data_IF_255359080820
#
_entry.id   IF_255359080820
#
_cell.length_a   1.000
_cell.length_b   1.000
_cell.length_c   1.000
_cell.angle_alpha   90.00
_cell.angle_beta   90.00
_cell.angle_gamma   90.00
#
_symmetry.space_group_name_H-M   'P 1'
#
loop_
_entity.id
_entity.type
_entity.pdbx_description
1 polymer ?
#
# COMPACT_ATOMS: atom_id res chain seq x y z
N UNK A 1 -10.10 -20.38 52.46
CA UNK A 1 -10.04 -19.24 51.71
C UNK A 1 -11.38 -18.72 51.64
N UNK A 2 -11.85 -17.81 52.36
CA UNK A 2 -13.17 -17.01 52.14
C UNK A 2 -13.43 -16.70 50.45
N UNK A 3 -14.54 -17.11 50.03
CA UNK A 3 -15.80 -17.04 49.05
C UNK A 3 -15.05 -15.09 48.24
N UNK A 4 -15.32 -14.54 49.16
CA UNK A 4 -15.00 -13.03 48.73
C UNK A 4 -13.36 -12.59 48.67
N UNK A 5 -12.03 -13.72 49.06
CA UNK A 5 -10.90 -13.70 48.84
C UNK A 5 -10.88 -14.13 47.58
N UNK A 6 -11.31 -15.27 46.84
CA UNK A 6 -11.09 -15.82 45.77
C UNK A 6 -11.87 -14.44 44.51
N UNK A 7 -13.01 -14.01 44.83
CA UNK A 7 -13.68 -12.82 43.84
C UNK A 7 -12.84 -11.70 44.29
N UNK A 8 -11.73 -11.42 44.91
CA UNK A 8 -10.95 -10.20 45.09
C UNK A 8 -9.49 -10.68 44.32
N UNK A 9 -9.16 -12.29 44.46
CA UNK A 9 -8.33 -12.60 43.78
C UNK A 9 -8.82 -13.05 42.05
N UNK A 10 -10.10 -12.84 41.59
CA UNK A 10 -10.16 -12.86 40.38
C UNK A 10 -10.25 -11.73 39.89
N UNK A 11 -10.96 -10.77 40.15
CA UNK A 11 -10.87 -9.33 39.96
C UNK A 11 -9.79 -8.20 39.41
N UNK A 12 -8.50 -8.89 40.69
CA UNK A 12 -6.78 -8.18 40.76
C UNK A 12 -6.64 -9.10 39.49
N UNK A 13 -6.57 -10.06 38.99
CA UNK A 13 -5.88 -10.72 38.47
C UNK A 13 -6.67 -10.35 36.37
N UNK A 14 -7.94 -9.82 36.14
CA UNK A 14 -8.88 -9.89 35.47
C UNK A 14 -7.91 -8.23 34.92
N UNK A 15 -8.24 -7.53 36.09
CA UNK A 15 -7.92 -6.20 35.61
C UNK A 15 -6.10 -5.97 35.40
N UNK A 16 -5.83 -6.29 35.90
CA UNK A 16 -4.15 -6.60 35.84
C UNK A 16 -3.69 -7.30 34.53
N UNK A 17 -4.77 -8.36 34.48
CA UNK A 17 -4.68 -8.78 32.77
C UNK A 17 -5.44 -7.97 31.36
N UNK A 18 -6.02 -7.30 31.85
CA UNK A 18 -6.68 -5.78 31.18
C UNK A 18 -5.35 -5.17 30.76
N UNK A 19 -5.22 -4.67 31.97
CA UNK A 19 -3.63 -3.64 31.62
C UNK A 19 -2.82 -3.67 31.02
N UNK A 20 -2.00 -4.66 31.17
CA UNK A 20 -0.67 -5.67 30.90
C UNK A 20 -0.99 -5.78 28.83
N UNK A 21 -2.23 -6.30 28.82
CA UNK A 21 -2.90 -6.42 27.28
C UNK A 21 -2.54 -5.01 26.67
N UNK A 22 -3.23 -3.85 27.15
CA UNK A 22 -3.16 -2.58 26.81
C UNK A 22 -2.07 -1.90 26.73
N UNK A 23 -1.10 -2.26 27.77
CA UNK A 23 0.09 -1.80 27.85
C UNK A 23 1.24 -2.49 26.31
N UNK A 24 1.03 -3.66 26.31
CA UNK A 24 1.60 -4.48 25.37
C UNK A 24 1.19 -4.21 23.98
N UNK A 25 0.10 -3.90 23.83
CA UNK A 25 -0.09 -3.54 22.18
C UNK A 25 0.56 -1.88 22.38
N UNK A 26 0.06 -0.94 23.20
CA UNK A 26 0.98 0.16 22.66
C UNK A 26 2.23 0.27 23.10
N UNK A 27 3.44 -0.54 23.33
CA UNK A 27 4.64 -0.55 23.25
C UNK A 27 4.83 -1.57 22.13
N UNK A 28 4.24 -2.69 21.38
CA UNK A 28 4.34 -2.69 19.86
C UNK A 28 3.92 -1.56 19.49
N UNK A 29 2.96 -1.13 18.89
CA UNK A 29 2.98 0.08 18.40
C UNK A 29 4.11 1.30 18.02
N UNK A 30 4.61 1.38 19.35
CA UNK A 30 5.70 2.67 19.77
C UNK A 30 6.87 1.94 18.57
N UNK A 31 7.15 0.45 18.84
CA UNK A 31 8.78 0.09 17.91
C UNK A 31 8.04 -0.15 16.95
N UNK A 32 6.63 -0.33 15.90
CA UNK A 32 6.26 0.08 14.57
C UNK A 32 6.67 1.55 14.40
N UNK A 33 5.96 2.77 15.25
CA UNK A 33 6.17 3.95 14.54
C UNK A 33 7.52 4.27 14.69
N UNK A 34 8.23 3.69 15.81
CA UNK A 34 9.77 4.20 15.51
C UNK A 34 10.69 3.31 14.27
N UNK A 35 9.93 2.20 13.55
CA UNK A 35 10.48 1.46 12.93
C UNK A 35 10.41 2.49 11.46
N UNK A 36 9.09 2.99 11.48
CA UNK A 36 8.52 4.03 10.73
C UNK A 36 8.94 5.16 10.26
N UNK A 37 9.12 5.62 11.55
CA UNK A 37 10.06 6.93 11.59
C UNK A 37 11.49 6.71 10.89
N UNK A 38 12.93 5.69 11.54
CA UNK A 38 14.17 5.15 10.46
C UNK A 38 14.05 4.95 9.26
N UNK A 39 12.81 4.67 8.40
CA UNK A 39 12.99 4.37 7.16
C UNK A 39 12.54 5.51 6.58
N UNK A 40 11.72 6.51 7.21
CA UNK A 40 11.31 7.84 6.74
C UNK A 40 12.92 8.58 6.56
N UNK A 41 13.57 8.59 7.81
CA UNK A 41 14.57 9.37 7.59
C UNK A 41 15.87 8.69 7.04
N UNK A 42 15.92 7.59 6.47
CA UNK A 42 16.59 7.17 5.00
C UNK A 42 15.90 7.42 3.72
N UNK A 43 14.46 7.90 3.61
CA UNK A 43 14.32 8.61 2.26
C UNK A 43 14.53 9.54 2.19
N UNK A 44 15.78 10.52 1.59
CA UNK A 44 15.33 11.72 2.08
C UNK A 44 14.83 12.65 0.79
N UNK A 45 13.00 13.29 1.20
CA UNK A 45 12.44 13.73 0.24
C UNK A 45 13.28 13.98 -1.34
N UNK A 46 13.24 13.34 -2.33
CA UNK A 46 13.58 13.69 -3.53
C UNK A 46 12.44 14.82 -4.03
N UNK A 47 13.00 16.31 -3.18
CA UNK A 47 12.42 17.42 -3.52
C UNK A 47 12.56 17.60 -5.00
N UNK A 48 11.27 17.96 -6.10
CA UNK A 48 11.52 18.55 -7.11
C UNK A 48 12.79 19.60 -6.86
N UNK A 49 13.69 19.30 -8.41
CA UNK A 49 14.32 20.92 -8.77
C UNK A 49 14.46 20.51 -10.35
N UNK A 50 14.16 21.76 -10.83
CA UNK A 50 14.10 21.98 -12.33
C UNK A 50 15.13 21.62 -13.38
N UNK A 51 15.35 21.40 -14.51
CA UNK A 51 16.30 22.16 -15.49
C UNK A 51 17.17 21.14 -15.94
N UNK A 52 17.42 21.29 -17.42
CA UNK A 52 17.08 21.20 -18.60
C UNK A 52 17.19 20.13 -19.75
N UNK A 53 16.64 19.77 -20.56
CA UNK A 53 17.60 19.70 -22.18
C UNK A 53 18.48 18.66 -22.02
N UNK A 54 18.52 17.59 -22.42
CA UNK A 54 18.83 16.78 -23.87
C UNK A 54 20.12 16.39 -23.83
N UNK A 55 20.55 15.29 -24.42
CA UNK A 55 20.88 14.98 -25.28
C UNK A 55 21.45 13.03 -25.31
N UNK A 56 21.25 12.30 -26.37
CA UNK A 56 20.48 11.24 -26.84
C UNK A 56 20.75 9.68 -27.02
N UNK A 57 19.64 9.34 -27.90
CA UNK A 57 20.39 7.28 -28.19
C UNK A 57 20.58 5.96 -27.32
N UNK A 58 19.27 5.82 -27.16
CA UNK A 58 19.78 3.94 -27.37
C UNK A 58 18.70 3.71 -28.42
N UNK A 59 18.30 3.72 -29.61
CA UNK A 59 17.00 3.22 -30.36
C UNK A 59 16.67 1.51 -29.47
N UNK A 60 16.20 1.29 -28.93
CA UNK A 60 15.10 0.39 -28.72
C UNK A 60 14.25 0.46 -28.78
N UNK A 61 13.51 -0.44 -29.99
CA UNK A 61 12.58 -0.10 -30.81
C UNK A 61 11.47 -0.05 -30.20
N UNK A 62 10.01 1.16 -30.80
CA UNK A 62 9.34 1.17 -30.35
C UNK A 62 8.30 0.71 -29.64
N UNK A 63 8.47 0.23 -28.32
CA UNK A 63 6.44 -0.14 -28.21
C UNK A 63 6.29 0.70 -27.75
N UNK A 64 4.72 0.97 -28.27
CA UNK A 64 3.77 2.29 -27.92
C UNK A 64 3.84 2.24 -26.47
N UNK A 65 4.65 3.41 -26.41
CA UNK A 65 4.66 4.44 -24.91
C UNK A 65 3.42 4.46 -24.21
N UNK A 66 3.06 3.57 -23.28
CA UNK A 66 1.80 4.01 -22.52
C UNK A 66 1.52 5.41 -22.42
N UNK A 67 0.24 5.67 -22.57
CA UNK A 67 -0.05 7.27 -22.11
C UNK A 67 0.11 7.68 -20.77
N UNK A 68 0.83 7.95 -20.56
CA UNK A 68 0.67 7.87 -18.40
C UNK A 68 0.36 9.95 -18.13
N UNK A 69 -0.09 9.38 -17.58
CA UNK A 69 -0.80 11.18 -17.11
C UNK A 69 0.15 12.19 -16.40
N UNK A 70 0.39 13.00 -16.75
CA UNK A 70 1.29 14.35 -16.18
C UNK A 70 1.05 14.08 -14.68
N UNK A 71 2.35 13.94 -13.81
CA UNK A 71 2.30 13.88 -12.32
C UNK A 71 2.24 12.32 -11.93
N UNK A 72 2.30 11.40 -12.34
CA UNK A 72 2.35 10.12 -12.01
C UNK A 72 3.89 9.52 -12.38
N UNK A 73 4.95 9.12 -11.07
CA UNK A 73 6.18 8.64 -11.74
C UNK A 73 6.17 7.88 -12.56
N UNK A 74 7.54 7.94 -13.20
CA UNK A 74 7.81 6.68 -14.18
C UNK A 74 7.73 5.55 -13.09
N UNK A 75 8.51 5.46 -12.33
CA UNK A 75 8.56 4.15 -11.08
C UNK A 75 7.32 3.37 -10.81
N UNK A 76 6.26 4.36 -10.95
CA UNK A 76 4.82 3.58 -10.64
C UNK A 76 4.56 3.13 -11.69
N UNK A 77 4.79 3.65 -12.67
CA UNK A 77 4.28 3.22 -13.96
C UNK A 77 4.79 1.70 -14.21
N UNK A 78 5.97 1.59 -13.92
CA UNK A 78 6.92 0.76 -13.83
C UNK A 78 6.33 -0.66 -13.07
N UNK A 79 6.10 -0.16 -11.76
CA UNK A 79 5.68 -1.21 -10.99
C UNK A 79 4.27 -1.60 -11.59
N UNK A 80 3.74 -0.83 -11.91
CA UNK A 80 2.01 -1.14 -12.50
C UNK A 80 2.36 -2.10 -13.22
N UNK A 81 3.24 -1.88 -14.17
CA UNK A 81 3.01 -2.59 -15.38
C UNK A 81 4.22 -4.47 -15.17
N UNK A 82 4.94 -3.85 -13.81
CA UNK A 82 5.43 -4.96 -13.50
C UNK A 82 4.67 -5.95 -12.92
N UNK A 83 3.75 -5.08 -12.15
CA UNK A 83 2.61 -5.97 -11.42
C UNK A 83 1.23 -6.72 -12.37
N UNK A 84 1.21 -6.22 -13.23
CA UNK A 84 0.14 -6.31 -14.50
C UNK A 84 0.80 -7.70 -15.23
N UNK A 85 1.83 -8.23 -15.34
CA UNK A 85 2.75 -8.62 -15.94
C UNK A 85 2.60 -9.87 -14.66
N UNK A 86 3.14 -10.00 -13.75
CA UNK A 86 2.89 -10.47 -12.47
C UNK A 86 1.83 -11.66 -12.36
N UNK A 87 0.11 -10.76 -12.36
CA UNK A 87 -0.76 -11.39 -12.38
C UNK A 87 -1.27 -12.37 -13.23
N UNK A 88 -1.35 -11.55 -14.52
CA UNK A 88 -2.32 -11.67 -15.88
C UNK A 88 -0.80 -12.90 -16.78
N UNK A 89 0.08 -12.59 -16.36
CA UNK A 89 2.03 -13.65 -17.26
C UNK A 89 1.82 -12.61 -18.49
N UNK A 90 2.30 -14.05 -19.47
CA UNK A 90 2.37 -13.38 -20.76
C UNK A 90 1.53 -12.98 -21.63
N UNK A 91 0.02 -13.08 -21.00
CA UNK A 91 -1.13 -12.91 -21.47
C UNK A 91 -2.19 -11.85 -20.99
N UNK A 92 -1.33 -11.23 -20.48
CA UNK A 92 -1.33 -9.37 -19.97
C UNK A 92 -1.44 -9.02 -21.42
N UNK A 93 -2.60 -7.87 -21.62
CA UNK A 93 -2.56 -7.14 -22.61
C UNK A 93 -1.84 -6.35 -22.99
N UNK A 94 -1.71 -5.61 -23.95
CA UNK A 94 -0.83 -4.20 -23.90
C UNK A 94 -1.43 -2.79 -23.31
N UNK A 95 -0.45 -2.20 -22.00
CA UNK A 95 -1.17 -1.37 -21.07
C UNK A 95 -1.12 -0.03 -22.65
N UNK A 96 -2.83 0.18 -22.07
CA UNK A 96 -3.35 1.33 -23.32
C UNK A 96 -2.64 2.65 -22.93
N UNK A 97 -3.16 3.34 -21.45
CA UNK A 97 -3.36 4.29 -20.94
C UNK A 97 -2.95 3.91 -19.10
N UNK A 98 -2.15 5.05 -18.64
CA UNK A 98 -2.28 4.58 -16.87
C UNK A 98 -2.73 6.48 -16.48
N UNK A 99 -3.58 6.12 -16.21
CA UNK A 99 -4.26 7.44 -15.47
C UNK A 99 -4.68 7.58 -13.85
N UNK A 100 -4.68 8.21 -12.98
CA UNK A 100 -5.23 8.46 -12.01
C UNK A 100 -6.72 8.55 -11.87
N UNK A 101 -7.23 7.86 -10.33
CA UNK A 101 -8.55 7.86 -10.35
C UNK A 101 -9.30 9.02 -10.57
N UNK A 102 -10.23 9.54 -11.23
CA UNK A 102 -10.92 10.39 -11.26
C UNK A 102 -12.17 10.55 -10.36
N UNK A 103 -12.66 9.77 -9.93
CA UNK A 103 -13.20 9.51 -8.46
C UNK A 103 -12.91 8.93 -7.70
N UNK A 104 -12.72 9.93 -5.98
CA UNK A 104 -12.36 9.19 -5.36
C UNK A 104 -13.56 8.17 -4.24
N UNK A 105 -14.85 7.86 -4.71
CA UNK A 105 -16.26 7.77 -4.65
C UNK A 105 -16.71 6.25 -4.91
N UNK A 106 -15.39 5.73 -5.54
CA UNK A 106 -16.03 4.48 -6.24
C UNK A 106 -14.86 3.79 -6.68
N UNK A 107 -14.85 3.05 -5.30
CA UNK A 107 -13.68 1.74 -5.15
C UNK A 107 -13.53 1.27 -6.24
N UNK A 108 -12.11 0.83 -7.37
CA UNK A 108 -11.93 0.02 -8.48
C UNK A 108 -12.19 -1.27 -8.01
N UNK A 109 -11.72 -2.08 -6.60
CA UNK A 109 -12.13 -3.17 -6.23
C UNK A 109 -14.08 -3.68 -6.16
N UNK A 110 -14.51 -2.89 -5.66
CA UNK A 110 -16.22 -2.95 -6.02
C UNK A 110 -16.50 -3.14 -7.19
N UNK A 111 -15.87 -2.27 -7.88
CA UNK A 111 -16.36 -2.90 -9.57
C UNK A 111 -16.18 -3.92 -9.65
N UNK A 112 -14.53 -4.67 -9.98
CA UNK A 112 -13.93 -5.93 -9.98
C UNK A 112 -15.05 -6.69 -9.51
N UNK A 113 -14.81 -6.83 -7.61
CA UNK A 113 -16.12 -7.78 -7.45
C UNK A 113 -17.38 -7.91 -8.08
N UNK A 114 -17.66 -6.72 -7.79
CA UNK A 114 -19.20 -6.80 -8.70
C UNK A 114 -19.13 -7.48 -10.29
N UNK A 115 -18.22 -7.50 -11.10
CA UNK A 115 -18.55 -7.78 -12.50
C UNK A 115 -17.86 -9.32 -12.33
N UNK A 116 -17.07 -9.28 -11.54
CA UNK A 116 -16.87 -11.24 -11.32
C UNK A 116 -17.96 -12.28 -11.14
N UNK A 117 -18.82 -11.38 -10.57
CA UNK A 117 -19.69 -11.66 -9.31
C UNK A 117 -21.12 -11.82 -10.06
N UNK A 118 -21.40 -10.86 -11.27
CA UNK A 118 -22.34 -10.71 -12.13
C UNK A 118 -22.19 -11.32 -13.64
N UNK A 119 -21.10 -11.86 -14.30
CA UNK A 119 -20.85 -12.56 -15.37
C UNK A 119 -21.54 -13.48 -15.78
N UNK A 120 -22.55 -13.48 -16.79
CA UNK A 120 -22.92 -14.61 -17.37
C UNK A 120 -22.10 -16.13 -17.61
N UNK A 121 -22.84 -16.85 -16.83
CA UNK A 121 -22.45 -18.18 -16.84
C UNK A 121 -22.58 -18.92 -18.58
#
# INVERSE_FOLDING_TARGET
>A
MSLDQKVQLSMIVLLTGLVIVFVMLIFLTYIIKGYSAVIKNIQPNAKTDPVPKSVPTVQRASAPVPSVEAGIPEETAAAIAAAVYAVYGSSAGKIKSIRRAAQPGRSLWRIAGLLENTRPF
#
